data_IF_526356838552
#
_entry.id   IF_526356838552
#
_cell.length_a   1.000
_cell.length_b   1.000
_cell.length_c   1.000
_cell.angle_alpha   90.00
_cell.angle_beta   90.00
_cell.angle_gamma   90.00
#
_symmetry.space_group_name_H-M   'P 1'
#
loop_
_entity.id
_entity.type
_entity.pdbx_description
1 polymer ?
#
# COMPACT_ATOMS: atom_id res chain seq x y z
N UNK A 1 10.19 13.04 2.33
CA UNK A 1 9.99 12.78 1.41
C UNK A 1 9.05 12.96 0.09
N UNK A 2 9.57 12.95 -0.93
CA UNK A 2 8.95 14.08 -1.58
C UNK A 2 7.56 12.84 -2.76
N UNK A 3 6.17 13.39 -1.77
CA UNK A 3 5.04 12.44 -2.10
C UNK A 3 4.99 13.09 -3.68
N UNK A 4 4.08 12.16 -4.32
CA UNK A 4 3.87 12.54 -5.54
C UNK A 4 2.41 12.61 -5.57
N UNK A 5 1.58 14.00 -5.76
CA UNK A 5 0.62 14.20 -5.66
C UNK A 5 -0.29 14.18 -6.93
N UNK A 6 -0.87 12.70 -6.88
CA UNK A 6 -1.96 12.70 -7.86
C UNK A 6 -3.47 12.87 -7.26
N UNK A 7 -4.04 13.45 -8.69
CA UNK A 7 -5.87 13.59 -8.40
C UNK A 7 -6.78 12.36 -9.37
N UNK A 8 -7.24 11.45 -8.72
CA UNK A 8 -7.99 10.17 -9.02
C UNK A 8 -9.49 10.54 -9.75
N UNK A 9 -10.24 10.40 -10.47
CA UNK A 9 -11.54 10.24 -11.22
C UNK A 9 -11.81 9.02 -11.04
N UNK A 10 -12.83 9.04 -9.96
CA UNK A 10 -13.38 7.42 -9.84
C UNK A 10 -15.05 8.26 -9.63
N UNK A 11 -15.97 6.73 -9.63
CA UNK A 11 -17.23 6.68 -9.96
C UNK A 11 -17.76 6.82 -8.15
N UNK A 12 -18.89 7.78 -8.09
CA UNK A 12 -18.68 7.76 -6.42
C UNK A 12 -19.22 6.73 -5.03
N UNK A 13 -19.77 5.84 -6.03
CA UNK A 13 -19.73 4.27 -5.66
C UNK A 13 -18.91 3.85 -5.08
N UNK A 14 -17.85 4.27 -5.99
CA UNK A 14 -16.66 3.60 -5.36
C UNK A 14 -15.95 4.10 -4.27
N UNK A 15 -15.94 5.51 -4.48
CA UNK A 15 -15.53 6.51 -3.56
C UNK A 15 -16.17 6.37 -2.04
N UNK A 16 -17.24 5.78 -2.32
CA UNK A 16 -18.40 5.47 -0.94
C UNK A 16 -17.85 4.10 -0.47
N UNK A 17 -18.02 3.10 -0.90
CA UNK A 17 -16.98 1.92 -0.59
C UNK A 17 -15.67 2.08 -0.02
N UNK A 18 -15.02 2.85 -0.50
CA UNK A 18 -13.31 3.29 -0.05
C UNK A 18 -13.43 3.81 1.52
N UNK A 19 -14.46 4.96 1.42
CA UNK A 19 -14.70 5.67 2.35
C UNK A 19 -15.25 4.52 3.83
N UNK A 20 -16.25 3.76 3.22
CA UNK A 20 -16.73 2.80 4.14
C UNK A 20 -15.48 2.00 4.78
N UNK A 21 -14.56 1.51 3.88
CA UNK A 21 -13.09 0.37 4.31
C UNK A 21 -12.37 1.40 5.32
N UNK A 22 -11.98 2.58 4.87
CA UNK A 22 -10.85 3.22 5.55
C UNK A 22 -11.32 3.99 6.45
N UNK A 23 -12.85 3.68 7.16
CA UNK A 23 -13.24 4.06 8.37
C UNK A 23 -13.77 2.59 9.30
N UNK A 24 -13.53 1.35 8.73
CA UNK A 24 -13.53 0.11 9.41
C UNK A 24 -11.89 -0.22 9.55
N UNK A 25 -11.06 0.18 8.81
CA UNK A 25 -9.57 0.38 9.21
C UNK A 25 -8.99 1.13 10.14
N UNK A 26 -10.11 2.48 10.19
CA UNK A 26 -9.21 3.47 11.20
C UNK A 26 -8.06 4.19 10.37
N UNK A 27 -7.75 4.35 9.19
CA UNK A 27 -7.38 4.98 8.24
C UNK A 27 -8.00 6.42 7.92
N UNK A 28 -7.38 7.31 6.91
CA UNK A 28 -7.97 7.93 6.05
C UNK A 28 -8.03 7.24 4.73
N UNK A 29 -8.66 7.95 3.69
CA UNK A 29 -9.21 7.62 2.56
C UNK A 29 -7.56 7.29 1.93
N UNK A 30 -6.79 8.67 1.98
CA UNK A 30 -6.12 8.32 1.19
C UNK A 30 -4.99 7.70 1.43
N UNK A 31 -4.58 7.44 3.14
CA UNK A 31 -3.67 6.18 3.62
C UNK A 31 -4.45 5.12 3.38
N UNK A 32 -5.62 5.00 3.46
CA UNK A 32 -6.40 3.32 2.87
C UNK A 32 -6.12 2.84 1.17
N UNK A 33 -5.72 4.34 0.20
CA UNK A 33 -5.74 4.14 -1.24
C UNK A 33 -3.90 3.92 -1.16
N UNK A 34 -3.57 4.43 -0.60
CA UNK A 34 -1.51 4.49 -0.56
C UNK A 34 -1.56 2.42 -0.04
N UNK A 35 -2.11 2.22 1.51
CA UNK A 35 -2.15 0.87 1.32
C UNK A 35 -2.26 -0.27 0.76
N UNK A 36 -3.65 -0.22 -0.34
CA UNK A 36 -4.25 -1.04 -1.51
C UNK A 36 -3.30 -0.42 -2.49
N UNK A 37 -2.67 0.09 -2.96
CA UNK A 37 -1.36 0.51 -3.83
C UNK A 37 0.03 -0.36 -3.60
N UNK A 38 0.22 -0.50 -1.98
CA UNK A 38 1.30 -1.69 -1.81
C UNK A 38 1.24 -2.59 -1.74
N UNK A 39 0.00 -3.29 -1.38
CA UNK A 39 -0.03 -4.30 -1.11
C UNK A 39 -0.32 -4.87 -2.90
N UNK A 40 -1.20 -4.38 -4.00
CA UNK A 40 -1.04 -4.83 -5.34
C UNK A 40 -0.03 -4.89 -5.83
N UNK A 41 1.32 -3.88 -5.28
CA UNK A 41 2.72 -4.24 -5.75
C UNK A 41 3.20 -5.20 -5.43
N UNK A 42 2.89 -5.57 -3.76
CA UNK A 42 3.66 -6.48 -2.87
C UNK A 42 2.91 -7.95 -4.01
N UNK A 43 1.96 -8.09 -4.17
CA UNK A 43 1.21 -9.10 -4.82
C UNK A 43 1.57 -9.56 -5.93
N UNK A 44 1.85 -8.54 -6.53
CA UNK A 44 2.57 -8.37 -8.36
C UNK A 44 3.76 -9.00 -8.08
N UNK A 45 4.62 -8.43 -7.13
CA UNK A 45 5.85 -9.26 -6.91
C UNK A 45 6.39 -10.52 -6.65
N UNK A 46 5.46 -11.00 -6.09
CA UNK A 46 5.15 -12.06 -5.46
C UNK A 46 4.91 -12.80 -5.98
N UNK A 47 4.06 -13.19 -6.92
CA UNK A 47 3.38 -13.65 -8.26
C UNK A 47 4.58 -13.76 -9.13
N UNK A 48 4.85 -12.75 -9.91
CA UNK A 48 5.83 -12.30 -11.08
C UNK A 48 7.70 -12.36 -10.98
N UNK A 49 7.80 -11.88 -9.69
CA UNK A 49 9.22 -11.49 -9.02
C UNK A 49 9.14 -9.75 -9.34
N UNK A 50 10.33 -9.45 -8.32
CA UNK A 50 10.34 -7.77 -8.59
C UNK A 50 10.75 -6.81 -9.64
N UNK A 51 9.67 -5.83 -9.34
CA UNK A 51 10.04 -4.95 -10.18
C UNK A 51 11.32 -4.21 -9.82
N UNK A 52 12.12 -4.81 -11.02
CA UNK A 52 13.32 -3.75 -11.12
C UNK A 52 13.42 -2.10 -11.53
N UNK A 53 13.22 -0.74 -10.86
CA UNK A 53 12.68 0.02 -11.00
C UNK A 53 14.61 1.03 -11.47
N UNK A 54 14.85 1.59 -12.89
CA UNK A 54 15.92 1.48 -12.91
C UNK A 54 16.26 3.39 -12.75
N UNK A 55 17.47 3.61 -12.56
CA UNK A 55 17.90 5.56 -12.06
C UNK A 55 16.81 6.36 -13.05
N UNK A 56 16.89 6.02 -14.27
CA UNK A 56 15.62 6.82 -15.13
C UNK A 56 14.70 7.06 -14.71
N UNK A 57 13.87 6.29 -14.66
CA UNK A 57 12.83 6.15 -14.22
C UNK A 57 12.17 6.59 -12.71
N UNK A 58 13.15 7.03 -11.65
CA UNK A 58 13.03 7.94 -10.92
C UNK A 58 13.53 9.36 -10.69
N UNK A 59 13.22 10.13 -11.00
CA UNK A 59 14.15 11.49 -11.18
C UNK A 59 13.84 12.04 -9.76
N UNK A 60 14.83 12.15 -9.06
CA UNK A 60 14.87 12.82 -7.57
C UNK A 60 14.99 12.20 -6.16
N UNK A 61 14.99 10.58 -6.35
CA UNK A 61 15.58 9.58 -5.26
C UNK A 61 16.73 9.46 -4.91
N UNK A 62 17.92 10.23 -4.06
CA UNK A 62 19.33 10.25 -4.43
C UNK A 62 19.36 9.01 -3.66
N UNK A 63 20.17 8.19 -4.75
CA UNK A 63 21.18 6.98 -4.69
C UNK A 63 21.71 7.40 -2.51
N UNK A 64 21.57 6.40 -2.29
CA UNK A 64 22.56 6.03 -1.24
C UNK A 64 22.01 4.71 -0.05
N UNK A 65 20.67 4.54 -0.13
CA UNK A 65 19.61 3.11 0.85
C UNK A 65 20.25 2.19 0.17
N UNK A 66 21.16 1.16 -0.40
CA UNK A 66 20.28 -0.19 -0.42
C UNK A 66 19.05 -0.44 0.13
N UNK A 67 17.84 -0.66 -0.70
CA UNK A 67 17.00 -1.29 -0.29
C UNK A 67 17.09 -2.30 0.54
N UNK A 68 17.13 -1.85 2.05
CA UNK A 68 17.16 -3.19 2.82
C UNK A 68 16.28 -3.72 2.66
N UNK A 69 15.51 -4.91 2.61
CA UNK A 69 14.01 -5.71 2.57
C UNK A 69 13.38 -5.50 3.47
N UNK A 70 12.63 -5.48 3.46
CA UNK A 70 11.84 -5.32 4.32
C UNK A 70 11.03 -6.09 5.07
N UNK A 71 11.26 -6.96 5.91
CA UNK A 71 10.67 -8.16 6.28
C UNK A 71 9.01 -7.88 5.99
N UNK A 72 9.06 -9.61 4.99
CA UNK A 72 7.72 -9.81 4.76
C UNK A 72 6.58 -9.87 5.67
N UNK A 73 5.84 -8.74 6.07
CA UNK A 73 4.70 -9.15 6.80
C UNK A 73 3.70 -9.53 6.35
N UNK A 74 3.27 -10.98 7.10
CA UNK A 74 2.07 -11.54 6.50
C UNK A 74 1.07 -10.81 6.79
N UNK A 75 -0.31 -10.57 5.80
CA UNK A 75 -1.16 -10.02 5.65
C UNK A 75 -2.26 -10.04 6.76
N UNK A 76 -2.09 -11.20 7.43
CA UNK A 76 -2.86 -11.60 9.18
C UNK A 76 -2.41 -10.40 9.66
N UNK A 77 -1.36 -9.62 10.20
CA UNK A 77 -1.00 -9.20 10.83
C UNK A 77 -1.41 -7.46 10.63
N UNK A 78 -2.33 -6.89 9.15
CA UNK A 78 -1.88 -5.87 9.05
C UNK A 78 -3.59 -5.44 9.15
N UNK A 79 -4.39 -6.21 8.94
CA UNK A 79 -5.77 -6.38 9.11
C UNK A 79 -5.94 -6.42 10.48
N UNK A 80 -5.28 -6.19 11.64
CA UNK A 80 -5.71 -6.52 13.10
C UNK A 80 -6.63 -7.53 13.61
N UNK A 81 -6.95 -8.65 12.59
CA UNK A 81 -7.99 -9.50 13.29
C UNK A 81 -7.10 -10.54 14.34
N UNK A 82 -6.95 -9.57 15.18
CA UNK A 82 -7.18 -10.71 16.64
C UNK A 82 -8.21 -11.47 17.08
N UNK A 83 -7.81 -12.81 16.65
CA UNK A 83 -8.40 -13.65 17.04
C UNK A 83 -8.55 -13.87 18.50
N UNK A 84 -9.08 -12.69 19.19
CA UNK A 84 -10.14 -12.89 20.64
C UNK A 84 -11.27 -13.66 20.45
N UNK A 85 -11.19 -14.99 20.12
CA UNK A 85 -12.17 -16.07 20.68
C UNK A 85 -11.09 -17.14 20.92
N UNK A 86 -11.00 -17.09 22.17
CA UNK A 86 -10.76 -18.89 22.59
C UNK A 86 -10.11 -18.83 23.92
N UNK A 87 -10.94 -18.35 24.70
CA UNK A 87 -10.89 -18.57 26.07
C UNK A 87 -12.05 -18.51 27.11
#
# INVERSE_FOLDING_TARGET
MEEARFTLRIHPIIMNKMKHLAKINGRSVNKEIEQILKWVIDDYERQYGKIELTKAEMPGFSTGATVKEAPEQPMEMLFGLDNKSKK
#
